data_IF_305443033502
#
_entry.id   IF_305443033502
#
_cell.length_a   1.000
_cell.length_b   1.000
_cell.length_c   1.000
_cell.angle_alpha   90.00
_cell.angle_beta   90.00
_cell.angle_gamma   90.00
#
_symmetry.space_group_name_H-M   'P 1'
#
loop_
_entity.id
_entity.type
_entity.pdbx_description
1 polymer ?
#
# COMPACT_ATOMS: atom_id res chain seq x y z
N UNK A 1 14.47 -28.52 -53.80
CA UNK A 1 13.50 -29.13 -52.99
C UNK A 1 12.62 -28.43 -52.18
N UNK A 2 11.54 -27.46 -53.24
CA UNK A 2 10.11 -28.97 -53.79
C UNK A 2 9.75 -29.28 -52.37
N UNK A 3 8.47 -28.64 -52.48
CA UNK A 3 7.06 -29.31 -52.07
C UNK A 3 6.45 -30.16 -50.82
N UNK A 4 5.82 -29.30 -49.90
CA UNK A 4 4.76 -29.92 -50.09
C UNK A 4 3.67 -28.70 -49.09
N UNK A 5 3.06 -28.35 -49.62
CA UNK A 5 0.99 -28.18 -49.69
C UNK A 5 0.42 -28.56 -48.28
N UNK A 6 -0.50 -28.24 -47.80
CA UNK A 6 -1.59 -28.94 -47.08
C UNK A 6 -2.48 -28.09 -46.51
N UNK A 7 -3.19 -27.60 -47.67
CA UNK A 7 -4.93 -26.98 -47.16
C UNK A 7 -5.72 -27.64 -46.38
N UNK A 8 -6.47 -27.16 -45.40
CA UNK A 8 -7.60 -27.40 -45.02
C UNK A 8 -8.61 -25.55 -44.34
N UNK A 9 -9.77 -25.90 -45.81
CA UNK A 9 -10.97 -25.51 -45.40
C UNK A 9 -11.21 -25.87 -44.05
N UNK A 10 -12.47 -25.26 -43.12
CA UNK A 10 -12.73 -24.16 -43.28
C UNK A 10 -14.57 -24.65 -42.56
N UNK A 11 -14.66 -23.81 -41.76
CA UNK A 11 -15.71 -23.76 -40.83
C UNK A 11 -15.90 -22.20 -39.74
N UNK A 12 -16.95 -21.54 -40.86
CA UNK A 12 -17.27 -20.29 -40.45
C UNK A 12 -18.72 -20.54 -39.43
N UNK A 13 -18.28 -19.88 -38.45
CA UNK A 13 -19.11 -20.54 -37.27
C UNK A 13 -20.05 -18.52 -37.71
N UNK A 14 -21.31 -18.66 -38.00
CA UNK A 14 -21.92 -17.07 -38.21
C UNK A 14 -22.84 -17.11 -36.63
N UNK A 15 -22.50 -16.16 -36.15
CA UNK A 15 -23.36 -15.87 -34.45
C UNK A 15 -24.22 -15.03 -34.85
N UNK A 16 -25.30 -14.88 -34.56
CA UNK A 16 -26.60 -14.49 -34.57
C UNK A 16 -26.60 -13.01 -34.33
N UNK A 17 -27.12 -12.43 -34.88
CA UNK A 17 -27.30 -10.75 -35.00
C UNK A 17 -28.20 -10.59 -34.03
N UNK A 18 -27.34 -10.08 -32.58
CA UNK A 18 -28.89 -9.32 -31.04
C UNK A 18 -29.37 -8.41 -31.85
N UNK A 19 -30.47 -7.89 -31.83
CA UNK A 19 -30.50 -5.93 -32.13
C UNK A 19 -29.99 -5.34 -30.73
N UNK A 20 -30.14 -4.55 -31.17
CA UNK A 20 -29.87 -2.85 -30.03
C UNK A 20 -30.78 -2.41 -29.75
N UNK A 21 -31.54 -2.52 -28.57
CA UNK A 21 -32.57 -1.81 -27.97
C UNK A 21 -32.04 -0.32 -27.95
N UNK A 22 -32.84 0.66 -29.28
CA UNK A 22 -33.01 2.08 -28.29
C UNK A 22 -33.46 2.37 -26.91
N UNK A 23 -32.66 2.76 -26.34
CA UNK A 23 -33.52 3.36 -25.07
C UNK A 23 -33.85 4.91 -25.51
N UNK A 24 -35.05 4.98 -25.89
CA UNK A 24 -35.33 6.23 -25.70
C UNK A 24 -36.26 6.41 -24.23
N UNK A 25 -36.09 7.44 -24.15
CA UNK A 25 -37.28 8.09 -22.79
C UNK A 25 -37.29 9.12 -22.59
N UNK A 26 -38.12 9.93 -23.18
CA UNK A 26 -39.18 11.09 -23.50
C UNK A 26 -39.40 11.17 -22.40
N UNK A 27 -39.32 12.65 -22.09
CA UNK A 27 -39.86 13.89 -21.14
C UNK A 27 -41.13 13.37 -20.77
N UNK A 28 -41.63 14.20 -19.25
CA UNK A 28 -43.05 14.80 -19.13
C UNK A 28 -43.47 13.65 -17.94
N UNK A 29 -44.25 13.98 -16.76
CA UNK A 29 -45.21 15.54 -16.32
C UNK A 29 -45.18 15.20 -14.68
N UNK A 30 -44.96 16.67 -14.57
CA UNK A 30 -45.83 17.22 -13.08
C UNK A 30 -47.27 16.67 -12.77
N UNK A 31 -47.13 16.34 -11.33
CA UNK A 31 -48.10 16.91 -10.58
C UNK A 31 -48.40 16.84 -8.95
N UNK A 32 -48.60 18.32 -8.48
CA UNK A 32 -49.16 18.12 -7.14
C UNK A 32 -49.03 17.54 -5.65
N UNK A 33 -48.19 18.62 -5.23
CA UNK A 33 -48.96 19.42 -3.24
C UNK A 33 -50.33 18.69 -2.75
N UNK A 34 -50.18 17.86 -1.94
CA UNK A 34 -51.36 17.85 -0.75
C UNK A 34 -50.78 17.88 0.16
N UNK A 35 -51.53 18.91 1.59
CA UNK A 35 -50.93 18.80 2.67
C UNK A 35 -51.76 18.53 3.74
N UNK A 36 -52.20 17.21 4.14
CA UNK A 36 -53.05 17.15 5.36
C UNK A 36 -52.64 16.31 6.18
N UNK A 37 -52.34 17.05 7.24
CA UNK A 37 -52.97 16.83 9.11
C UNK A 37 -53.59 17.05 9.87
N UNK A 38 -54.09 16.19 10.94
CA UNK A 38 -53.19 15.50 11.87
C UNK A 38 -54.31 14.37 12.11
N UNK A 39 -54.01 13.14 12.74
CA UNK A 39 -54.86 12.47 13.73
C UNK A 39 -53.79 11.25 14.61
N UNK A 40 -53.22 11.24 15.89
CA UNK A 40 -53.39 10.48 17.26
C UNK A 40 -53.37 8.68 16.98
N UNK A 41 -52.38 8.40 17.49
CA UNK A 41 -52.53 6.94 18.55
C UNK A 41 -53.39 5.20 17.68
N UNK A 42 -51.78 4.63 17.74
CA UNK A 42 -52.18 3.66 18.64
C UNK A 42 -50.92 2.87 18.89
N UNK A 43 -50.16 2.36 20.05
CA UNK A 43 -49.15 1.74 20.31
C UNK A 43 -49.30 0.32 19.55
N UNK A 44 -47.84 -0.20 18.81
CA UNK A 44 -47.57 -1.73 19.30
C UNK A 44 -46.18 -1.85 19.40
N UNK A 45 -45.70 -2.47 20.39
CA UNK A 45 -44.37 -2.86 21.23
C UNK A 45 -43.56 -3.39 20.10
N UNK A 46 -42.41 -4.13 19.96
CA UNK A 46 -41.67 -4.96 19.70
C UNK A 46 -41.29 -5.57 18.76
N UNK A 47 -39.94 -5.74 18.17
CA UNK A 47 -39.20 -7.08 17.80
C UNK A 47 -37.79 -6.57 16.97
N UNK A 48 -37.07 -5.60 17.03
CA UNK A 48 -35.83 -5.83 16.21
C UNK A 48 -34.69 -6.14 16.83
N UNK A 49 -34.17 -7.15 16.93
CA UNK A 49 -32.82 -7.64 17.91
C UNK A 49 -31.39 -6.81 18.17
N UNK A 50 -30.55 -6.73 18.99
CA UNK A 50 -29.03 -6.32 19.08
C UNK A 50 -28.30 -7.26 18.47
N UNK A 51 -27.31 -7.03 17.43
CA UNK A 51 -25.96 -7.63 16.98
C UNK A 51 -25.79 -6.42 16.72
N UNK A 52 -24.69 -6.26 18.48
CA UNK A 52 -24.26 -5.17 18.62
C UNK A 52 -23.49 -5.65 20.00
N UNK A 53 -23.12 -7.00 20.50
CA UNK A 53 -22.58 -7.36 21.95
C UNK A 53 -22.18 -8.69 21.97
N UNK A 54 -21.04 -8.67 21.42
CA UNK A 54 -20.53 -10.18 21.11
C UNK A 54 -19.14 -10.55 21.01
N UNK A 55 -18.22 -9.44 22.24
CA UNK A 55 -16.66 -9.83 21.64
C UNK A 55 -15.71 -9.07 23.04
N UNK A 56 -16.65 -9.35 24.64
CA UNK A 56 -16.07 -9.03 25.56
C UNK A 56 -16.54 -10.24 26.53
N UNK A 57 -15.89 -11.32 26.02
CA UNK A 57 -16.63 -12.39 27.57
C UNK A 57 -15.94 -13.79 27.10
N UNK A 58 -14.11 -13.58 27.32
CA UNK A 58 -13.18 -14.67 27.00
C UNK A 58 -12.42 -14.32 28.29
N UNK A 59 -12.43 -15.17 29.44
CA UNK A 59 -11.77 -15.98 30.04
C UNK A 59 -10.88 -14.63 31.30
N UNK A 60 -11.29 -14.83 32.54
CA UNK A 60 -10.10 -14.74 33.83
C UNK A 60 -9.23 -15.35 34.34
N UNK A 61 -9.17 -16.76 33.39
CA UNK A 61 -8.40 -17.76 34.08
C UNK A 61 -6.74 -17.89 32.53
N UNK A 62 -6.86 -17.06 32.16
CA UNK A 62 -5.72 -16.84 30.94
C UNK A 62 -4.75 -15.89 31.69
N UNK A 63 -5.30 -15.10 32.65
CA UNK A 63 -4.13 -13.87 33.26
C UNK A 63 -3.36 -14.63 34.15
N UNK A 64 -3.76 -15.85 34.89
CA UNK A 64 -3.03 -16.52 36.06
C UNK A 64 -1.67 -17.78 34.85
N UNK A 65 -2.48 -18.05 34.30
CA UNK A 65 -1.31 -18.89 33.09
C UNK A 65 -0.58 -17.83 32.37
N UNK A 66 -0.62 -17.21 31.74
CA UNK A 66 0.32 -15.82 31.57
C UNK A 66 1.19 -15.02 32.20
N UNK A 67 0.90 -14.97 34.15
CA UNK A 67 1.86 -14.84 34.92
C UNK A 67 2.66 -15.93 35.07
N UNK A 68 2.41 -16.91 35.08
CA UNK A 68 3.17 -18.21 35.30
C UNK A 68 4.63 -18.40 34.15
N UNK A 69 4.23 -17.97 33.16
CA UNK A 69 5.34 -18.30 31.75
C UNK A 69 6.02 -17.05 32.04
N UNK A 70 5.61 -15.96 32.04
CA UNK A 70 6.52 -14.55 32.62
C UNK A 70 7.98 -15.01 33.39
N UNK A 71 7.36 -15.60 34.63
CA UNK A 71 8.19 -16.23 35.21
C UNK A 71 9.98 -16.94 34.46
N UNK A 72 9.51 -17.72 33.50
CA UNK A 72 9.62 -18.77 33.27
C UNK A 72 10.88 -18.28 31.88
N UNK A 73 10.44 -17.21 31.39
CA UNK A 73 10.89 -16.64 30.30
C UNK A 73 11.55 -15.28 30.56
N UNK A 74 11.63 -14.39 32.32
CA UNK A 74 12.19 -13.59 31.96
C UNK A 74 14.08 -13.91 32.67
N UNK A 75 14.03 -15.29 33.04
CA UNK A 75 15.89 -15.76 33.44
C UNK A 75 16.09 -16.25 31.81
N UNK A 76 15.62 -16.53 30.66
CA UNK A 76 16.40 -16.72 29.75
C UNK A 76 16.78 -14.98 28.87
N UNK A 77 16.32 -14.25 29.02
CA UNK A 77 16.76 -12.72 28.70
C UNK A 77 18.03 -12.56 28.82
N UNK A 78 18.76 -13.37 29.44
CA UNK A 78 20.63 -12.95 29.38
C UNK A 78 21.64 -13.12 28.73
N UNK A 79 21.08 -13.63 27.57
CA UNK A 79 21.87 -14.03 26.38
C UNK A 79 21.34 -13.36 24.66
N UNK A 80 21.03 -12.54 25.09
CA UNK A 80 20.35 -11.87 23.84
C UNK A 80 21.33 -11.86 22.34
N UNK A 81 21.40 -12.46 21.86
CA UNK A 81 21.90 -12.88 20.63
C UNK A 81 22.45 -11.26 20.12
N UNK A 82 23.62 -11.11 19.54
CA UNK A 82 23.44 -9.19 18.69
C UNK A 82 22.11 -9.58 18.02
N UNK A 83 21.60 -8.34 17.93
CA UNK A 83 20.73 -8.48 16.65
C UNK A 83 21.56 -8.01 15.06
N UNK A 84 22.19 -8.93 14.22
CA UNK A 84 22.81 -9.37 12.85
C UNK A 84 21.81 -8.82 12.33
N UNK A 85 21.68 -7.27 11.66
CA UNK A 85 20.53 -6.68 10.24
C UNK A 85 21.10 -7.42 9.20
N UNK A 86 20.88 -7.64 7.85
CA UNK A 86 21.32 -7.67 6.60
C UNK A 86 21.96 -6.12 6.12
N UNK A 87 23.08 -6.68 5.34
CA UNK A 87 24.15 -5.33 5.05
C UNK A 87 23.49 -4.34 4.26
N UNK A 88 24.07 -3.27 4.00
CA UNK A 88 23.90 -2.40 2.71
C UNK A 88 23.74 -2.94 1.51
N UNK A 89 24.84 -3.84 1.51
CA UNK A 89 24.92 -3.96 0.01
C UNK A 89 23.82 -5.25 0.12
N UNK A 90 23.43 -6.24 0.66
CA UNK A 90 22.00 -6.97 0.30
C UNK A 90 20.88 -6.21 0.00
N UNK A 91 21.17 -5.13 1.13
CA UNK A 91 19.60 -4.48 0.94
C UNK A 91 19.53 -3.51 -0.61
N UNK A 92 20.37 -3.23 -0.92
CA UNK A 92 20.29 -2.33 -2.06
C UNK A 92 20.31 -3.58 -3.54
N UNK A 93 20.92 -4.51 -2.98
CA UNK A 93 20.64 -5.38 -3.97
C UNK A 93 19.06 -5.99 -4.03
N UNK A 94 18.13 -6.12 -3.04
CA UNK A 94 16.86 -6.46 -2.96
C UNK A 94 16.37 -5.20 -3.31
N UNK A 95 16.24 -4.22 -3.49
CA UNK A 95 15.79 -3.12 -4.24
C UNK A 95 16.35 -2.92 -5.81
N UNK A 96 17.38 -3.01 -5.87
CA UNK A 96 17.78 -3.14 -7.69
C UNK A 96 17.48 -3.96 -8.40
N UNK A 97 17.43 -5.89 -8.04
CA UNK A 97 17.12 -6.94 -8.48
C UNK A 97 15.92 -6.66 -9.36
N UNK A 98 14.60 -6.56 -8.27
CA UNK A 98 13.38 -6.33 -8.90
C UNK A 98 13.04 -4.79 -9.66
N UNK A 99 13.79 -3.99 -9.31
CA UNK A 99 14.05 -2.95 -10.33
C UNK A 99 14.06 -3.19 -11.74
N UNK A 100 15.36 -4.17 -12.04
CA UNK A 100 15.66 -4.25 -13.14
C UNK A 100 14.42 -4.94 -14.27
N UNK A 101 13.53 -5.28 -13.61
CA UNK A 101 12.18 -5.65 -14.43
C UNK A 101 11.42 -5.03 -15.50
N UNK A 102 12.37 -3.34 -14.91
CA UNK A 102 11.55 -2.18 -15.79
C UNK A 102 12.64 -1.86 -17.04
N UNK A 103 13.81 -3.43 -17.25
CA UNK A 103 14.11 -3.02 -18.70
C UNK A 103 13.66 -4.23 -19.43
N UNK A 104 12.64 -5.16 -18.53
CA UNK A 104 11.84 -5.51 -19.69
C UNK A 104 10.62 -4.81 -20.37
N UNK A 105 9.76 -4.43 -18.92
CA UNK A 105 9.03 -3.33 -19.52
C UNK A 105 9.18 -2.29 -18.40
N UNK A 106 8.93 -0.87 -18.58
CA UNK A 106 9.28 0.20 -18.00
C UNK A 106 8.44 -0.03 -16.49
N UNK A 107 6.89 0.01 -16.82
CA UNK A 107 5.77 -0.17 -15.73
C UNK A 107 6.12 -1.01 -14.67
N UNK A 108 6.79 -2.25 -15.18
CA UNK A 108 7.48 -3.00 -13.81
C UNK A 108 8.42 -2.71 -12.99
N UNK A 109 8.85 -1.93 -13.02
CA UNK A 109 10.22 -1.25 -12.65
C UNK A 109 9.66 -0.69 -11.51
N UNK A 110 8.78 0.48 -11.75
CA UNK A 110 8.04 1.26 -10.42
C UNK A 110 6.99 0.35 -9.73
N UNK A 111 6.13 -0.59 -10.58
CA UNK A 111 5.28 -0.90 -10.19
C UNK A 111 5.77 -2.83 -9.01
N UNK A 112 5.86 -3.59 -9.69
CA UNK A 112 6.18 -5.05 -9.16
C UNK A 112 7.71 -4.57 -8.48
N UNK A 113 8.69 -4.12 -9.26
CA UNK A 113 9.70 -3.56 -8.82
C UNK A 113 9.50 -3.16 -7.00
N UNK A 114 9.13 -2.27 -7.17
CA UNK A 114 8.58 -1.61 -6.05
C UNK A 114 7.68 -2.36 -4.60
N UNK A 115 6.72 -3.30 -5.12
CA UNK A 115 6.33 -4.12 -4.37
C UNK A 115 7.39 -5.20 -3.89
N UNK A 116 8.00 -5.50 -4.79
CA UNK A 116 8.91 -7.02 -4.20
C UNK A 116 10.24 -6.30 -3.88
N UNK A 117 10.69 -5.07 -3.80
CA UNK A 117 11.73 -4.51 -3.13
C UNK A 117 11.35 -4.38 -1.58
N UNK A 118 10.48 -3.84 -1.46
CA UNK A 118 9.36 -3.50 -0.01
C UNK A 118 9.29 -5.17 0.11
N UNK A 119 8.80 -5.96 -0.02
CA UNK A 119 8.54 -7.36 0.64
C UNK A 119 9.92 -7.93 1.25
N UNK A 120 10.72 -8.03 -0.25
CA UNK A 120 11.94 -8.76 0.22
C UNK A 120 12.98 -7.98 1.02
N UNK A 121 12.94 -6.81 1.39
CA UNK A 121 14.13 -6.00 1.97
C UNK A 121 13.45 -6.44 3.57
N UNK A 122 11.73 -6.58 3.77
CA UNK A 122 11.41 -6.19 4.76
C UNK A 122 11.14 -7.49 5.24
N UNK A 123 11.31 -8.84 4.84
CA UNK A 123 11.27 -10.20 4.82
C UNK A 123 12.50 -10.85 5.42
N UNK A 124 13.76 -9.97 4.95
CA UNK A 124 15.52 -10.00 5.49
C UNK A 124 15.40 -9.52 6.65
N UNK A 125 14.94 -8.27 7.28
CA UNK A 125 14.92 -7.49 8.33
C UNK A 125 14.50 -8.17 9.47
N UNK A 126 13.18 -8.81 8.65
CA UNK A 126 12.03 -9.70 10.07
C UNK A 126 12.64 -10.53 10.05
N UNK A 127 13.47 -11.51 9.30
CA UNK A 127 14.12 -12.66 9.74
C UNK A 127 15.67 -12.56 10.63
N UNK A 128 15.90 -11.41 10.55
CA UNK A 128 17.51 -10.91 11.51
C UNK A 128 16.51 -11.11 12.81
N UNK A 129 15.40 -10.14 13.38
CA UNK A 129 14.67 -9.95 13.64
C UNK A 129 14.41 -11.22 14.73
N UNK A 130 13.70 -11.85 14.22
CA UNK A 130 13.35 -13.66 14.49
C UNK A 130 14.58 -14.09 14.87
N UNK A 131 15.32 -14.29 14.28
CA UNK A 131 16.48 -15.01 14.63
C UNK A 131 17.52 -14.52 15.45
N UNK A 132 17.74 -13.13 16.00
CA UNK A 132 17.66 -12.89 17.49
C UNK A 132 16.35 -12.83 18.93
N UNK A 133 15.43 -13.06 17.84
CA UNK A 133 14.09 -13.43 19.09
C UNK A 133 14.34 -15.14 19.42
N UNK A 134 14.68 -15.79 18.70
CA UNK A 134 15.15 -17.53 18.77
C UNK A 134 14.28 -18.06 18.52
N UNK A 135 13.25 -17.20 17.31
CA UNK A 135 12.25 -18.44 16.77
C UNK A 135 12.64 -17.84 14.86
N UNK A 136 13.96 -18.53 14.58
CA UNK A 136 14.33 -18.19 13.70
C UNK A 136 13.27 -17.82 12.25
N UNK A 137 13.17 -17.27 10.87
CA UNK A 137 12.15 -17.78 10.27
C UNK A 137 12.86 -18.82 8.82
N UNK A 138 12.40 -19.28 8.43
CA UNK A 138 12.84 -19.95 7.11
C UNK A 138 13.52 -19.75 6.35
N UNK A 139 14.90 -19.63 5.67
CA UNK A 139 15.54 -18.49 5.21
C UNK A 139 14.97 -18.48 3.83
N UNK A 140 15.07 -17.62 2.89
CA UNK A 140 14.53 -16.99 1.63
C UNK A 140 15.18 -17.90 0.58
N UNK A 141 14.68 -18.86 -0.20
CA UNK A 141 15.81 -19.70 -1.02
C UNK A 141 15.89 -20.84 -0.60
N UNK A 142 15.52 -21.61 0.53
CA UNK A 142 15.59 -23.03 1.17
C UNK A 142 15.00 -23.65 -0.02
N UNK A 143 15.28 -24.49 -0.75
CA UNK A 143 14.62 -25.77 -1.40
C UNK A 143 13.98 -26.73 -0.73
N UNK A 144 12.56 -26.70 -0.30
CA UNK A 144 11.82 -27.11 0.27
C UNK A 144 11.38 -28.39 -0.67
N UNK A 145 11.47 -29.79 0.07
CA UNK A 145 10.47 -30.96 -1.01
C UNK A 145 9.08 -30.65 -0.46
N UNK A 146 8.06 -30.77 -1.28
CA UNK A 146 6.91 -31.07 -1.39
C UNK A 146 6.25 -31.60 -0.17
N UNK A 147 6.81 -32.59 0.52
CA UNK A 147 6.12 -32.80 2.04
C UNK A 147 6.71 -32.21 3.32
N UNK A 148 7.66 -31.17 3.30
CA UNK A 148 7.99 -30.34 4.25
C UNK A 148 7.22 -28.77 4.05
N UNK A 149 6.87 -28.71 2.65
CA UNK A 149 6.24 -27.65 2.16
C UNK A 149 5.07 -26.93 3.46
N UNK A 150 4.12 -28.04 3.80
CA UNK A 150 2.86 -27.54 4.68
C UNK A 150 3.30 -27.48 6.40
N UNK A 151 4.36 -28.06 6.96
CA UNK A 151 4.81 -28.29 7.96
C UNK A 151 6.05 -27.01 8.25
N UNK A 152 6.72 -26.82 7.02
CA UNK A 152 7.45 -25.28 7.11
C UNK A 152 6.29 -24.56 7.04
N UNK A 153 5.85 -24.08 6.48
CA UNK A 153 4.49 -22.64 6.57
C UNK A 153 4.01 -22.83 7.53
N UNK A 154 3.12 -23.89 8.19
CA UNK A 154 2.77 -23.80 9.57
C UNK A 154 3.78 -23.16 10.72
N UNK A 155 5.01 -23.57 10.43
CA UNK A 155 5.83 -23.21 11.30
C UNK A 155 6.46 -21.91 11.61
N UNK A 156 6.13 -21.42 10.00
CA UNK A 156 6.54 -19.90 9.66
C UNK A 156 5.25 -19.26 10.47
N UNK A 157 4.02 -19.35 10.58
CA UNK A 157 2.68 -18.97 10.62
C UNK A 157 2.74 -19.23 12.27
N UNK A 158 3.49 -19.74 12.92
CA UNK A 158 3.43 -19.87 14.64
C UNK A 158 4.46 -18.77 14.93
N UNK A 159 5.39 -18.95 13.62
CA UNK A 159 6.56 -17.80 14.60
C UNK A 159 6.45 -16.25 14.55
N UNK A 160 5.87 -15.80 13.06
CA UNK A 160 4.93 -14.71 12.61
C UNK A 160 4.05 -14.76 13.75
N UNK A 161 3.29 -15.01 14.50
CA UNK A 161 1.88 -15.15 15.14
C UNK A 161 2.56 -15.00 16.32
N UNK A 162 3.54 -15.52 17.37
CA UNK A 162 4.02 -15.18 18.16
C UNK A 162 4.75 -13.83 18.32
N UNK A 163 5.76 -13.54 17.25
CA UNK A 163 6.86 -12.11 16.72
C UNK A 163 6.10 -11.13 16.70
N UNK A 164 4.69 -10.90 15.95
CA UNK A 164 4.51 -9.77 15.58
C UNK A 164 3.54 -9.22 17.05
N UNK A 165 3.11 -10.06 17.92
CA UNK A 165 2.35 -8.67 19.23
C UNK A 165 3.40 -8.42 20.03
N UNK A 166 4.37 -8.91 19.92
CA UNK A 166 5.17 -8.49 20.69
C UNK A 166 6.46 -7.82 20.45
N UNK A 167 7.41 -8.45 19.39
CA UNK A 167 8.22 -7.39 19.17
C UNK A 167 7.52 -6.48 18.24
N UNK A 168 8.28 -4.77 18.62
CA UNK A 168 7.99 -3.56 17.81
C UNK A 168 8.65 -3.03 16.47
N UNK A 169 9.98 -4.02 15.92
CA UNK A 169 10.49 -4.10 14.80
C UNK A 169 9.92 -4.99 14.16
N UNK A 170 9.87 -6.22 14.53
CA UNK A 170 8.77 -7.37 13.53
C UNK A 170 7.65 -6.89 13.10
N UNK A 171 6.92 -5.95 13.68
CA UNK A 171 5.65 -5.50 13.98
C UNK A 171 5.77 -4.23 12.52
N UNK A 172 6.53 -3.60 12.26
CA UNK A 172 7.05 -2.49 11.81
C UNK A 172 7.54 -3.40 10.37
N UNK A 173 8.03 -4.29 10.10
CA UNK A 173 8.58 -4.99 9.36
C UNK A 173 7.79 -5.65 8.30
N UNK A 174 6.58 -6.17 9.16
CA UNK A 174 5.47 -7.04 8.98
C UNK A 174 4.54 -6.02 8.11
N UNK A 175 4.46 -4.82 8.61
CA UNK A 175 4.04 -3.63 8.10
C UNK A 175 4.07 -3.38 6.57
N UNK A 176 5.50 -3.02 6.40
CA UNK A 176 6.09 -3.12 4.59
C UNK A 176 5.79 -4.65 3.75
N UNK A 177 6.19 -5.36 4.84
CA UNK A 177 5.83 -6.90 4.44
C UNK A 177 4.63 -6.87 3.86
N UNK A 178 3.62 -6.99 4.55
CA UNK A 178 2.33 -6.47 3.89
C UNK A 178 2.27 -5.75 2.81
N UNK A 179 2.63 -4.60 2.87
CA UNK A 179 2.43 -3.77 2.22
C UNK A 179 2.71 -4.38 0.37
N UNK A 180 4.54 -4.17 0.89
CA UNK A 180 5.25 -5.06 -0.68
C UNK A 180 4.05 -6.00 -1.48
N UNK A 181 4.11 -7.06 -0.72
CA UNK A 181 2.84 -8.39 -1.10
C UNK A 181 1.84 -7.54 -1.47
N UNK A 182 1.13 -7.02 -0.50
CA UNK A 182 -0.37 -6.52 -1.35
C UNK A 182 -0.04 -5.65 -3.09
N UNK A 183 0.62 -4.87 -2.59
CA UNK A 183 0.77 -3.92 -4.03
C UNK A 183 1.39 -5.41 -5.12
N UNK A 184 1.98 -6.28 -4.65
CA UNK A 184 2.38 -6.86 -6.16
C UNK A 184 0.94 -7.84 -6.71
N UNK A 185 0.31 -8.81 -5.52
CA UNK A 185 -0.71 -9.13 -5.87
C UNK A 185 -1.82 -8.54 -6.12
N UNK A 186 -2.46 -7.09 -5.90
CA UNK A 186 -2.96 -6.55 -6.95
C UNK A 186 -2.80 -6.21 -8.19
N UNK A 187 -1.86 -6.18 -8.40
CA UNK A 187 -1.10 -5.86 -10.05
C UNK A 187 -1.41 -7.26 -10.14
N UNK A 188 -0.78 -8.31 -9.77
CA UNK A 188 -0.60 -9.43 -10.70
C UNK A 188 -2.37 -10.18 -10.97
N UNK A 189 -3.23 -9.44 -10.29
CA UNK A 189 -4.52 -9.87 -10.35
C UNK A 189 -5.32 -8.77 -11.51
N UNK A 190 -5.00 -7.45 -11.28
CA UNK A 190 -5.58 -6.68 -12.53
C UNK A 190 -5.02 -6.79 -13.50
N UNK A 191 -3.74 -7.55 -13.81
CA UNK A 191 -3.04 -7.80 -15.01
C UNK A 191 -3.41 -9.14 -15.81
N UNK A 192 -3.97 -10.44 -14.59
CA UNK A 192 -4.55 -11.32 -15.03
C UNK A 192 -6.20 -11.37 -15.56
N UNK A 193 -6.70 -10.26 -14.61
CA UNK A 193 -8.31 -10.22 -14.82
C UNK A 193 -9.00 -9.39 -15.85
N UNK A 194 -7.87 -8.25 -16.08
CA UNK A 194 -8.67 -6.97 -16.62
C UNK A 194 -7.88 -6.67 -17.58
N UNK A 195 -8.13 -7.05 -18.76
CA UNK A 195 -7.94 -6.80 -19.89
C UNK A 195 -7.52 -5.39 -20.67
N UNK A 196 -8.36 -4.34 -19.87
CA UNK A 196 -8.43 -2.92 -20.23
C UNK A 196 -6.45 -2.50 -19.57
N UNK A 197 -6.44 -3.19 -18.75
CA UNK A 197 -4.78 -2.84 -18.00
C UNK A 197 -4.10 -3.33 -18.65
N UNK A 198 -4.17 -4.61 -19.81
CA UNK A 198 -3.35 -5.66 -20.51
C UNK A 198 -2.99 -4.33 -21.54
N UNK A 199 -4.13 -3.83 -22.19
CA UNK A 199 -3.96 -3.03 -23.38
C UNK A 199 -3.16 -1.37 -22.87
N UNK A 200 -3.20 -1.21 -21.88
CA UNK A 200 -2.59 0.34 -21.69
C UNK A 200 -0.96 -0.01 -21.42
N UNK A 201 -0.80 -1.05 -20.84
CA UNK A 201 0.55 -1.56 -20.70
C UNK A 201 1.03 -1.79 -22.04
N UNK A 202 0.45 -2.38 -22.81
CA UNK A 202 1.08 -2.51 -24.30
C UNK A 202 1.56 -1.09 -24.92
N UNK A 203 0.31 -0.32 -24.86
CA UNK A 203 0.36 1.20 -25.36
C UNK A 203 1.90 1.45 -24.93
N UNK A 204 2.12 1.82 -23.49
CA UNK A 204 3.29 2.19 -22.88
C UNK A 204 4.72 1.75 -23.38
N UNK A 205 4.52 0.25 -23.51
CA UNK A 205 5.59 -0.39 -23.79
C UNK A 205 5.93 0.32 -25.23
N UNK A 206 4.82 0.30 -26.16
CA UNK A 206 5.19 0.34 -27.70
C UNK A 206 5.35 1.94 -27.78
N UNK A 207 5.13 3.12 -26.60
CA UNK A 207 5.77 4.31 -26.82
C UNK A 207 7.34 4.27 -26.41
N UNK A 208 7.82 3.90 -25.36
CA UNK A 208 8.88 3.56 -24.96
C UNK A 208 9.97 2.63 -25.59
N UNK A 209 9.15 1.67 -26.56
CA UNK A 209 9.82 1.03 -27.48
C UNK A 209 10.40 2.26 -28.45
N UNK A 210 9.53 3.20 -28.98
CA UNK A 210 9.58 4.61 -29.86
C UNK A 210 11.04 5.64 -29.00
N UNK A 211 10.75 5.78 -27.83
CA UNK A 211 11.89 6.38 -27.37
C UNK A 211 13.44 6.07 -27.15
N UNK A 212 13.74 4.80 -28.11
CA UNK A 212 15.16 4.33 -28.72
C UNK A 212 15.57 3.00 -26.98
N UNK A 213 16.97 2.78 -27.33
CA UNK A 213 17.00 1.51 -26.30
C UNK A 213 16.46 1.44 -24.74
N UNK A 214 16.34 0.12 -24.24
CA UNK A 214 16.30 0.41 -23.00
C UNK A 214 17.27 0.48 -21.94
N UNK A 215 18.22 0.60 -22.46
CA UNK A 215 19.12 1.05 -21.94
C UNK A 215 19.92 2.58 -21.29
N UNK A 216 18.33 2.72 -22.13
CA UNK A 216 18.29 4.71 -21.95
C UNK A 216 17.54 4.81 -20.62
N UNK A 217 16.65 3.85 -19.98
CA UNK A 217 16.06 3.90 -18.98
C UNK A 217 16.91 3.35 -17.60
N UNK A 218 18.03 3.44 -17.45
CA UNK A 218 19.09 2.71 -16.44
C UNK A 218 19.08 3.99 -15.41
N UNK A 219 19.38 5.44 -16.01
CA UNK A 219 18.90 6.03 -14.54
C UNK A 219 17.51 6.23 -14.02
N UNK A 220 16.54 6.20 -14.52
CA UNK A 220 15.61 6.14 -14.19
C UNK A 220 15.17 4.98 -13.24
N UNK A 221 15.46 4.01 -13.67
CA UNK A 221 15.36 2.41 -12.50
C UNK A 221 15.86 2.71 -11.39
N UNK A 222 17.66 3.08 -11.85
CA UNK A 222 18.35 3.66 -10.43
C UNK A 222 17.78 4.34 -9.52
N UNK A 223 17.11 5.67 -10.11
CA UNK A 223 16.47 6.02 -9.09
C UNK A 223 15.13 5.54 -8.47
N UNK A 224 14.60 4.95 -9.25
CA UNK A 224 13.36 3.88 -8.12
C UNK A 224 13.83 3.26 -7.57
N UNK A 225 15.15 2.72 -7.78
CA UNK A 225 16.00 1.53 -6.77
C UNK A 225 16.31 2.30 -5.75
N UNK A 226 16.85 3.54 -5.54
CA UNK A 226 17.01 4.07 -4.33
C UNK A 226 16.31 4.78 -3.82
N UNK A 227 15.44 5.40 -4.36
CA UNK A 227 13.84 5.34 -3.48
C UNK A 227 13.57 4.72 -2.43
N UNK A 228 13.31 2.93 -3.53
CA UNK A 228 12.57 2.11 -2.57
C UNK A 228 13.93 1.78 -1.01
N UNK A 229 15.14 1.96 -1.53
CA UNK A 229 16.15 1.79 -0.77
C UNK A 229 15.96 2.90 0.35
N UNK A 230 16.06 4.29 -0.07
CA UNK A 230 15.38 4.77 1.48
C UNK A 230 13.95 5.00 2.10
N UNK A 231 12.99 4.26 1.82
CA UNK A 231 12.10 3.43 1.87
C UNK A 231 12.07 2.71 3.07
N UNK A 232 13.12 1.81 3.11
CA UNK A 232 13.49 1.13 4.25
C UNK A 232 14.08 1.59 5.09
N UNK A 233 14.68 2.81 5.21
CA UNK A 233 15.79 3.36 6.28
C UNK A 233 15.00 3.76 7.39
N UNK A 234 13.59 3.68 7.44
CA UNK A 234 13.03 4.37 9.00
C UNK A 234 12.69 2.87 9.61
N UNK A 235 13.01 1.50 8.77
CA UNK A 235 12.71 0.24 9.35
C UNK A 235 13.84 -0.36 9.78
N UNK A 236 15.13 -0.27 9.38
CA UNK A 236 16.34 -0.21 9.62
C UNK A 236 16.24 0.86 10.64
N UNK A 237 16.16 1.67 10.71
CA UNK A 237 16.46 3.10 12.65
C UNK A 237 16.04 1.88 14.03
N UNK A 238 14.70 1.68 13.48
CA UNK A 238 13.72 0.75 14.34
C UNK A 238 14.11 -0.17 14.69
N UNK A 239 14.62 -1.43 14.12
CA UNK A 239 14.97 -2.79 14.30
C UNK A 239 16.73 -2.18 14.97
N UNK A 240 17.34 -1.61 15.23
CA UNK A 240 18.59 -1.23 14.88
C UNK A 240 18.76 -1.03 16.90
N UNK A 241 17.33 0.01 16.89
CA UNK A 241 17.55 1.06 18.49
C UNK A 241 16.63 0.35 18.80
N UNK A 242 15.37 -0.55 18.79
CA UNK A 242 13.98 -0.68 19.21
C UNK A 242 14.14 -2.13 19.56
N UNK A 243 15.16 -3.30 19.72
CA UNK A 243 15.02 -4.58 20.32
C UNK A 243 14.48 -4.85 21.56
N UNK A 244 14.23 -5.65 22.10
CA UNK A 244 12.96 -5.66 22.90
C UNK A 244 12.37 -4.47 23.44
N UNK A 245 11.53 -3.95 22.76
CA UNK A 245 10.32 -3.23 23.09
C UNK A 245 9.44 -4.07 22.47
N UNK A 246 8.41 -4.10 23.43
CA UNK A 246 7.62 -4.93 22.67
C UNK A 246 6.19 -4.11 22.26
N UNK A 247 5.16 -4.32 21.30
CA UNK A 247 4.10 -3.75 20.80
C UNK A 247 2.88 -3.64 22.23
N UNK A 248 2.71 -4.69 22.99
CA UNK A 248 1.64 -4.85 24.14
C UNK A 248 1.96 -3.99 25.35
N UNK A 249 3.13 -3.92 25.82
CA UNK A 249 3.64 -3.59 26.92
C UNK A 249 3.01 -1.60 27.96
N UNK A 250 2.95 -0.89 26.27
CA UNK A 250 2.47 0.44 26.76
C UNK A 250 1.11 1.06 26.39
N UNK A 251 -0.09 0.02 26.39
CA UNK A 251 -1.13 0.71 26.47
C UNK A 251 -1.98 0.94 27.88
N UNK A 252 -1.37 0.81 28.97
CA UNK A 252 -1.34 0.80 30.34
C UNK A 252 -1.38 3.02 30.36
N UNK A 253 -2.33 3.73 29.92
CA UNK A 253 -1.91 5.30 29.21
C UNK A 253 -2.32 5.62 31.16
N UNK A 254 -1.03 6.03 31.75
CA UNK A 254 -1.40 7.19 32.77
C UNK A 254 -0.59 7.99 32.48
N UNK A 255 -1.61 9.42 32.51
CA UNK A 255 -0.98 10.61 32.33
C UNK A 255 0.04 11.43 32.48
N UNK A 256 0.58 10.67 33.80
CA UNK A 256 1.51 11.09 34.47
C UNK A 256 3.24 10.47 34.42
N UNK A 257 3.28 9.61 33.41
CA UNK A 257 4.41 9.50 32.57
C UNK A 257 5.53 10.69 32.01
N UNK A 258 6.86 11.00 32.51
CA UNK A 258 8.32 11.60 32.24
C UNK A 258 8.03 11.10 30.52
N UNK A 259 9.13 11.83 29.84
CA UNK A 259 9.11 12.13 28.61
C UNK A 259 9.47 10.65 27.61
N UNK A 260 10.35 9.45 28.22
CA UNK A 260 10.72 8.37 28.09
C UNK A 260 9.26 7.53 27.72
N UNK A 261 8.04 7.20 28.69
CA UNK A 261 7.10 6.86 28.29
C UNK A 261 5.96 7.47 27.18
N UNK A 262 6.42 8.79 27.05
CA UNK A 262 5.35 9.32 26.23
C UNK A 262 6.14 9.06 24.18
N UNK A 263 7.11 8.99 24.38
CA UNK A 263 8.44 8.39 22.92
C UNK A 263 8.17 7.44 22.86
N UNK A 264 7.98 6.52 23.90
CA UNK A 264 7.46 5.28 23.59
C UNK A 264 6.65 4.72 22.81
N UNK A 265 5.37 5.26 23.50
CA UNK A 265 3.76 5.25 23.23
C UNK A 265 3.54 6.13 21.71
N UNK A 266 4.20 7.12 22.03
CA UNK A 266 4.44 7.70 20.04
C UNK A 266 5.06 6.97 19.24
N UNK A 267 5.98 6.55 20.04
CA UNK A 267 6.98 5.34 18.41
C UNK A 267 5.98 4.22 18.40
N UNK A 268 5.21 3.39 18.92
CA UNK A 268 3.86 2.29 19.10
C UNK A 268 2.80 2.90 18.01
N UNK A 269 2.76 3.66 18.38
CA UNK A 269 1.16 4.76 17.59
C UNK A 269 1.73 5.17 16.55
N UNK A 270 2.96 5.26 15.83
CA UNK A 270 3.74 5.35 14.72
C UNK A 270 3.48 4.38 14.09
N UNK A 271 4.26 3.48 14.32
CA UNK A 271 3.94 2.22 13.92
C UNK A 271 2.78 1.31 13.29
N UNK A 272 1.84 1.34 14.41
CA UNK A 272 0.84 1.22 14.47
C UNK A 272 -0.48 1.74 13.22
N UNK A 273 0.18 3.07 13.34
CA UNK A 273 -0.68 4.02 12.06
C UNK A 273 0.45 3.80 10.58
N UNK A 274 1.49 3.29 10.49
CA UNK A 274 2.27 2.74 9.22
C UNK A 274 1.33 1.88 8.91
N UNK A 275 0.82 0.62 9.47
CA UNK A 275 -0.17 -0.27 8.99
C UNK A 275 -1.30 -0.20 8.88
N UNK A 276 -2.10 0.83 9.55
CA UNK A 276 -3.26 1.13 9.19
C UNK A 276 -3.22 2.01 7.71
N UNK A 277 -2.26 3.25 7.71
CA UNK A 277 -2.44 3.17 6.35
C UNK A 277 -2.35 2.33 5.43
N UNK A 278 -1.34 1.39 5.31
CA UNK A 278 -0.91 0.66 3.88
C UNK A 278 -2.24 -0.72 4.20
N UNK A 279 -2.91 -0.79 5.15
CA UNK A 279 -4.59 -1.39 5.21
C UNK A 279 -5.80 -0.42 4.78
N UNK A 280 -5.59 1.43 4.67
CA UNK A 280 -6.48 1.67 4.25
C UNK A 280 -6.20 1.56 2.97
N UNK A 281 -5.34 1.48 2.24
CA UNK A 281 -4.77 1.71 0.71
C UNK A 281 -5.23 -0.26 0.33
N UNK A 282 -5.34 -1.23 0.79
CA UNK A 282 -6.07 -2.64 0.58
C UNK A 282 -7.17 -2.47 0.57
N UNK A 283 -7.89 -1.90 1.47
CA UNK A 283 -9.60 -1.74 1.39
C UNK A 283 -9.92 -0.63 0.51
N UNK A 284 -9.47 0.13 -0.01
CA UNK A 284 -9.77 0.91 -1.07
C UNK A 284 -9.37 -0.02 -2.16
N UNK A 285 -8.19 -0.48 -2.68
CA UNK A 285 -8.07 -1.26 -3.72
C UNK A 285 -8.94 -2.44 -3.94
N UNK A 286 -9.46 -3.34 -2.84
CA UNK A 286 -10.37 -4.21 -2.82
C UNK A 286 -12.18 -3.40 -2.93
N UNK A 287 -12.47 -2.18 -3.06
CA UNK A 287 -13.67 -1.65 -2.77
C UNK A 287 -13.39 -1.43 -4.49
N UNK A 288 -12.78 -0.69 -4.57
CA UNK A 288 -12.56 0.28 -5.87
C UNK A 288 -13.03 -1.53 -7.19
N UNK A 289 -12.32 -2.75 -6.85
CA UNK A 289 -12.00 -3.74 -7.63
C UNK A 289 -13.45 -4.51 -7.52
N UNK A 290 -14.29 -4.49 -6.44
CA UNK A 290 -15.64 -5.14 -5.91
C UNK A 290 -16.70 -3.82 -6.82
N UNK A 291 -16.65 -2.90 -6.74
CA UNK A 291 -17.07 -1.49 -7.32
C UNK A 291 -17.44 -1.95 -8.44
N UNK A 292 -16.29 -1.76 -9.36
CA UNK A 292 -16.10 -2.09 -10.97
C UNK A 292 -16.75 -3.52 -11.49
N UNK A 293 -16.56 -4.66 -10.78
CA UNK A 293 -16.83 -5.68 -10.34
C UNK A 293 -18.55 -5.49 -10.79
N UNK A 294 -19.14 -5.25 -9.95
CA UNK A 294 -20.55 -5.16 -9.44
C UNK A 294 -21.33 -4.16 -10.89
N UNK A 295 -20.28 -3.25 -11.06
CA UNK A 295 -21.48 -1.69 -11.64
C UNK A 295 -20.90 -1.44 -13.00
N UNK A 296 -19.35 -2.28 -13.31
CA UNK A 296 -19.00 -2.28 -14.68
C UNK A 296 -17.75 -1.38 -14.48
N UNK A 297 -16.82 -2.05 -15.86
CA UNK A 297 -15.66 -1.46 -15.66
C UNK A 297 -15.63 0.19 -16.01
N UNK A 298 -16.17 1.23 -16.17
CA UNK A 298 -16.49 2.56 -16.44
C UNK A 298 -17.30 2.87 -15.42
N UNK A 299 -17.94 2.68 -14.48
CA UNK A 299 -18.35 3.17 -13.37
C UNK A 299 -17.33 4.25 -12.53
N UNK A 300 -18.09 5.15 -11.88
CA UNK A 300 -17.48 5.44 -11.04
C UNK A 300 -17.71 5.09 -9.41
N UNK A 301 -16.76 4.78 -8.98
CA UNK A 301 -16.88 4.08 -7.30
C UNK A 301 -17.22 5.25 -6.24
N UNK A 302 -17.90 5.77 -5.97
CA UNK A 302 -18.58 6.71 -4.67
C UNK A 302 -18.62 6.29 -3.29
N UNK A 303 -19.13 5.10 -3.30
CA UNK A 303 -19.25 4.39 -2.16
C UNK A 303 -18.21 3.85 -1.45
N UNK A 304 -18.73 3.20 -0.06
CA UNK A 304 -17.78 2.45 0.62
C UNK A 304 -16.72 3.36 1.28
N UNK A 305 -15.55 3.43 1.15
CA UNK A 305 -14.41 4.34 1.60
C UNK A 305 -14.27 5.73 0.96
N UNK A 306 -14.86 5.30 -0.72
CA UNK A 306 -15.02 6.42 -1.47
C UNK A 306 -15.81 7.77 -1.12
N UNK A 307 -16.88 7.12 0.07
CA UNK A 307 -17.42 8.14 0.00
C UNK A 307 -16.62 9.51 1.14
N UNK A 308 -15.36 9.00 1.19
CA UNK A 308 -14.51 9.91 2.63
C UNK A 308 -13.32 10.09 1.88
N UNK A 309 -12.57 9.42 0.84
CA UNK A 309 -11.61 9.52 0.57
C UNK A 309 -11.85 9.51 -1.25
N UNK A 310 -10.91 10.00 -2.20
CA UNK A 310 -11.39 10.43 -3.48
C UNK A 310 -10.41 9.42 -3.48
N UNK A 311 -8.79 9.21 -3.29
CA UNK A 311 -7.82 8.10 -3.27
C UNK A 311 -7.70 7.46 -2.31
N UNK A 312 -8.34 6.48 -1.50
CA UNK A 312 -7.90 5.86 -0.43
C UNK A 312 -6.65 5.04 -0.40
N UNK A 313 -6.13 4.38 -1.62
CA UNK A 313 -4.47 3.88 -1.76
C UNK A 313 -3.92 5.00 -1.52
N UNK A 314 -3.91 5.98 -2.33
CA UNK A 314 -2.76 6.59 -2.51
C UNK A 314 -2.52 7.68 -1.02
N UNK A 315 -3.73 8.00 -0.67
CA UNK A 315 -4.03 8.47 1.14
C UNK A 315 -3.65 7.45 1.92
N UNK A 316 -3.64 6.11 2.21
CA UNK A 316 -3.38 5.09 2.60
C UNK A 316 -1.37 5.29 2.27
N UNK A 317 -1.08 4.73 1.63
CA UNK A 317 0.44 4.85 1.20
C UNK A 317 0.56 6.19 2.09
N UNK A 318 0.70 7.34 1.79
CA UNK A 318 1.49 8.39 2.19
C UNK A 318 1.03 8.31 3.93
N UNK A 319 0.16 7.88 4.22
CA UNK A 319 -0.20 8.02 5.71
C UNK A 319 1.26 6.80 6.21
N UNK A 320 1.10 5.82 5.90
CA UNK A 320 1.87 4.33 5.66
C UNK A 320 3.14 5.49 5.73
N UNK A 321 3.54 5.80 4.83
CA UNK A 321 4.76 6.35 4.85
C UNK A 321 5.68 7.01 5.49
N UNK A 322 4.78 8.48 5.81
CA UNK A 322 4.99 9.34 6.91
C UNK A 322 5.15 9.39 8.12
N UNK A 323 4.47 7.85 8.15
CA UNK A 323 4.31 7.48 9.94
C UNK A 323 5.65 6.34 9.92
N UNK A 324 5.48 5.71 9.29
CA UNK A 324 7.44 4.86 9.14
C UNK A 324 8.61 5.82 9.58
N UNK A 325 8.39 6.98 8.66
CA UNK A 325 9.59 7.79 9.21
C UNK A 325 9.76 8.68 10.30
N UNK A 326 8.36 8.74 10.74
CA UNK A 326 8.17 9.58 11.87
C UNK A 326 8.71 8.43 12.90
N UNK A 327 8.09 7.45 12.91
CA UNK A 327 8.99 6.25 13.64
C UNK A 327 10.53 6.00 14.09
N UNK A 328 11.05 6.05 12.65
CA UNK A 328 12.76 6.38 13.09
C UNK A 328 13.06 7.43 13.83
N UNK A 329 12.17 8.67 13.46
CA UNK A 329 13.11 9.73 14.37
C UNK A 329 12.53 9.16 16.25
N UNK A 330 11.53 9.38 16.10
CA UNK A 330 11.04 8.47 17.26
C UNK A 330 11.46 7.62 18.23
N UNK A 331 12.04 6.86 17.32
CA UNK A 331 13.38 5.45 17.72
C UNK A 331 14.38 6.13 18.17
N UNK A 332 15.17 7.00 17.57
CA UNK A 332 16.13 7.81 17.89
C UNK A 332 15.94 8.37 19.30
N UNK A 333 14.99 9.32 19.16
CA UNK A 333 14.93 10.21 20.40
C UNK A 333 14.62 9.19 21.45
N UNK A 334 14.20 8.10 21.86
CA UNK A 334 13.30 7.50 22.95
C UNK A 334 14.52 7.15 23.00
N UNK A 335 15.72 6.48 22.57
CA UNK A 335 16.85 5.32 22.83
C UNK A 335 17.67 6.47 23.46
N UNK A 336 17.73 7.71 23.04
CA UNK A 336 18.46 9.28 23.88
C UNK A 336 18.09 9.41 24.85
N UNK A 337 16.90 9.40 25.42
CA UNK A 337 15.65 9.62 26.22
C UNK A 337 15.95 8.56 27.20
N UNK A 338 16.27 7.57 26.82
CA UNK A 338 16.45 6.41 28.09
C UNK A 338 17.39 5.88 28.19
N UNK A 339 18.60 6.14 27.65
CA UNK A 339 19.76 6.36 28.03
C UNK A 339 20.24 7.64 28.88
N UNK A 340 20.09 8.26 28.64
CA UNK A 340 20.83 9.66 29.10
C UNK A 340 22.19 10.33 28.93
N UNK A 341 22.27 9.12 27.87
CA UNK A 341 23.99 9.18 27.61
C UNK A 341 23.92 9.58 26.15
N UNK A 342 24.74 10.61 25.48
CA UNK A 342 25.55 10.48 24.00
C UNK A 342 24.09 10.73 23.14
N UNK A 343 23.04 11.55 23.13
CA UNK A 343 21.81 11.55 22.41
C UNK A 343 22.51 11.97 21.12
N UNK A 344 23.51 12.96 21.29
CA UNK A 344 23.95 14.09 20.03
C UNK A 344 24.74 12.74 19.59
N UNK A 345 25.52 12.17 20.03
CA UNK A 345 26.10 11.00 19.20
C UNK A 345 25.74 9.87 18.43
N UNK A 346 24.12 9.21 19.25
CA UNK A 346 23.54 8.62 18.55
C UNK A 346 22.63 9.06 17.19
N UNK A 347 22.29 10.56 17.62
CA UNK A 347 21.42 11.42 16.40
C UNK A 347 22.83 11.43 15.31
N UNK A 348 23.72 11.70 15.35
CA UNK A 348 25.27 11.74 14.46
C UNK A 348 25.36 10.62 13.52
N UNK A 349 25.10 9.42 14.59
CA UNK A 349 25.15 8.03 13.76
C UNK A 349 24.39 7.84 12.95
N UNK A 350 23.01 7.70 13.45
CA UNK A 350 21.69 7.58 12.98
C UNK A 350 21.18 8.51 11.46
N UNK A 351 22.27 9.82 11.24
CA UNK A 351 21.61 11.02 10.99
C UNK A 351 21.65 10.35 9.15
N UNK A 352 22.42 9.73 8.69
CA UNK A 352 22.57 9.25 7.79
C UNK A 352 20.73 8.89 7.09
N UNK A 353 20.70 7.35 7.97
CA UNK A 353 19.43 6.87 7.80
C UNK A 353 18.20 7.68 7.81
N UNK A 354 18.12 8.59 8.60
CA UNK A 354 17.22 9.73 8.76
C UNK A 354 16.95 10.80 7.60
N UNK A 355 18.01 11.29 7.21
CA UNK A 355 17.81 11.99 5.95
C UNK A 355 17.22 11.14 5.21
N UNK A 356 17.80 9.80 4.70
CA UNK A 356 17.44 8.83 3.51
C UNK A 356 16.04 8.52 3.74
N UNK A 357 15.39 8.46 4.86
CA UNK A 357 14.15 8.44 5.64
C UNK A 357 13.16 9.39 4.92
N UNK A 358 13.86 10.47 5.24
CA UNK A 358 12.74 11.76 4.98
C UNK A 358 13.04 11.70 3.53
N UNK A 359 14.03 11.79 2.59
CA UNK A 359 13.99 11.73 1.27
C UNK A 359 12.78 10.69 0.41
N UNK A 360 12.74 9.55 1.39
CA UNK A 360 11.83 8.50 1.11
C UNK A 360 10.54 8.81 0.71
N UNK A 361 10.06 9.35 1.99
CA UNK A 361 9.13 10.26 2.62
C UNK A 361 8.06 11.03 1.49
N UNK A 362 9.68 11.85 1.32
CA UNK A 362 8.89 13.15 0.67
C UNK A 362 9.16 12.39 -1.35
N UNK A 363 9.83 11.95 -1.37
CA UNK A 363 10.27 11.43 -2.73
C UNK A 363 8.83 10.50 -3.29
N UNK A 364 8.25 9.48 -1.92
CA UNK A 364 6.94 8.68 -2.64
C UNK A 364 5.99 9.81 -2.55
N UNK A 365 5.88 10.36 -1.32
CA UNK A 365 4.75 11.40 -1.67
C UNK A 365 4.62 12.31 -2.58
N UNK A 366 5.50 12.91 -3.40
CA UNK A 366 5.67 13.45 -4.73
C UNK A 366 5.08 12.63 -5.90
N UNK A 367 5.61 11.28 -5.67
CA UNK A 367 5.04 10.31 -6.94
C UNK A 367 3.47 10.42 -6.93
N UNK A 368 3.23 9.97 -6.01
CA UNK A 368 1.51 9.57 -5.64
C UNK A 368 0.92 11.01 -5.40
N UNK A 369 1.56 12.47 -5.52
CA UNK A 369 0.66 13.65 -5.14
C UNK A 369 0.85 13.62 -6.94
N UNK A 370 1.52 13.12 -7.63
CA UNK A 370 1.87 13.67 -9.30
C UNK A 370 0.75 12.76 -9.65
N UNK A 371 0.31 11.51 -9.56
CA UNK A 371 -0.25 10.18 -10.21
C UNK A 371 -1.65 11.04 -9.65
N UNK A 372 -1.88 11.11 -8.27
CA UNK A 372 -3.52 11.78 -7.92
C UNK A 372 -3.56 12.64 -8.74
N UNK A 373 -3.10 14.26 -8.81
CA UNK A 373 -3.54 14.95 -9.95
C UNK A 373 -3.68 14.50 -11.80
N UNK A 374 -3.22 13.19 -11.77
CA UNK A 374 -3.49 13.18 -13.11
C UNK A 374 -4.86 11.92 -13.33
N UNK A 375 -4.95 11.56 -12.25
CA UNK A 375 -6.42 10.80 -11.82
C UNK A 375 -7.80 11.44 -12.01
N UNK A 376 -7.47 12.74 -10.80
CA UNK A 376 -8.32 13.92 -11.23
C UNK A 376 -8.55 14.31 -12.19
N UNK A 377 -7.68 14.90 -13.22
CA UNK A 377 -7.86 15.27 -14.49
C UNK A 377 -8.81 14.47 -15.10
N UNK A 378 -8.33 13.51 -15.45
CA UNK A 378 -9.14 12.27 -16.37
C UNK A 378 -10.95 11.97 -15.62
N UNK A 379 -10.67 11.64 -14.32
CA UNK A 379 -11.71 11.60 -13.87
C UNK A 379 -13.00 12.74 -13.88
N UNK A 380 -12.51 13.81 -13.82
CA UNK A 380 -13.08 15.33 -14.28
C UNK A 380 -13.14 15.27 -15.85
N UNK A 381 -12.67 14.74 -16.66
CA UNK A 381 -12.78 14.78 -18.45
C UNK A 381 -13.81 13.86 -18.33
N UNK A 382 -13.93 12.64 -17.79
CA UNK A 382 -14.88 11.48 -18.49
C UNK A 382 -16.17 12.09 -17.29
N UNK A 383 -16.40 12.32 -16.02
CA UNK A 383 -17.51 12.22 -14.96
C UNK A 383 -18.10 13.67 -14.66
N UNK A 384 -17.25 14.65 -15.22
CA UNK A 384 -17.08 16.65 -14.72
C UNK A 384 -18.78 17.34 -15.19
N UNK A 385 -19.46 16.06 -16.16
CA UNK A 385 -20.59 16.89 -16.39
C UNK A 385 -21.72 16.08 -15.31
N UNK A 386 -21.46 14.74 -14.49
CA UNK A 386 -22.15 14.35 -13.51
C UNK A 386 -22.74 14.89 -12.38
N UNK A 387 -23.64 15.29 -12.54
CA UNK A 387 -24.50 15.59 -11.39
C UNK A 387 -23.91 14.75 -9.74
N UNK A 388 -23.55 13.14 -10.03
CA UNK A 388 -23.09 12.28 -8.73
C UNK A 388 -21.51 12.83 -8.59
N UNK A 389 -21.04 12.81 -9.84
CA UNK A 389 -19.52 13.08 -9.42
C UNK A 389 -19.44 14.25 -9.19
N UNK A 390 -19.52 15.78 -9.44
CA UNK A 390 -20.17 17.05 -8.53
C UNK A 390 -20.06 16.96 -7.06
N UNK A 391 -21.13 16.13 -6.36
CA UNK A 391 -21.48 16.20 -5.35
C UNK A 391 -20.48 15.39 -4.44
N UNK A 392 -20.21 14.28 -5.34
CA UNK A 392 -19.18 13.64 -4.53
C UNK A 392 -17.84 14.10 -4.37
N UNK A 393 -17.33 15.26 -5.02
CA UNK A 393 -15.91 15.70 -4.99
C UNK A 393 -15.93 16.66 -4.21
N UNK A 394 -17.61 17.19 -3.35
CA UNK A 394 -17.62 18.24 -2.84
C UNK A 394 -17.36 17.54 -0.96
N UNK A 395 -17.79 16.13 -1.33
CA UNK A 395 -17.67 15.28 0.00
C UNK A 395 -16.63 14.80 0.58
N UNK A 396 -16.48 14.28 -0.37
CA UNK A 396 -14.67 13.58 -0.18
C UNK A 396 -13.48 14.31 -0.07
N UNK A 397 -12.50 13.87 0.71
CA UNK A 397 -11.33 14.27 0.93
C UNK A 397 -10.58 13.66 -0.56
N UNK A 398 -9.77 14.81 -1.11
CA UNK A 398 -9.03 14.58 -2.33
C UNK A 398 -7.65 14.08 -1.78
N UNK A 399 -7.02 14.32 -0.60
CA UNK A 399 -5.92 13.61 -0.22
C UNK A 399 -4.76 15.04 -0.12
N UNK A 400 -3.25 14.85 -0.51
CA UNK A 400 -2.35 15.83 -0.66
C UNK A 400 -2.64 15.71 -2.34
N UNK A 401 -2.99 17.64 -2.47
CA UNK A 401 -3.00 18.16 -3.88
C UNK A 401 -1.47 18.92 -3.74
N UNK A 402 -0.85 18.62 -4.81
CA UNK A 402 0.01 19.23 -5.76
C UNK A 402 -0.59 20.56 -6.62
N UNK A 403 -0.25 21.80 -6.21
CA UNK A 403 -0.88 22.60 -7.23
C UNK A 403 -0.66 22.77 -8.67
N UNK A 404 -2.22 22.58 -9.60
CA UNK A 404 -1.70 21.82 -10.89
C UNK A 404 -0.99 23.22 -11.72
N UNK A 405 0.22 22.99 -12.17
CA UNK A 405 1.05 23.47 -13.42
C UNK A 405 -0.28 24.22 -14.26
N UNK A 406 -1.19 25.02 -13.90
CA UNK A 406 -1.60 25.77 -15.20
C UNK A 406 -0.64 25.85 -16.59
N UNK A 407 -1.47 24.94 -17.50
CA UNK A 407 -0.45 24.77 -18.69
C UNK A 407 -1.03 26.08 -19.24
N UNK A 408 0.11 26.97 -19.58
CA UNK A 408 -0.92 28.20 -20.46
C UNK A 408 -0.70 27.77 -21.69
N UNK A 409 -2.04 28.04 -22.53
CA UNK A 409 -2.31 27.64 -23.68
C UNK A 409 -0.61 28.12 -24.37
N UNK A 410 -0.19 27.06 -24.84
CA UNK A 410 0.83 27.43 -25.76
C UNK A 410 -0.25 28.86 -26.92
N UNK A 411 0.16 29.64 -27.29
CA UNK A 411 -0.29 30.45 -27.98
C UNK A 411 0.76 30.01 -29.71
N UNK A 412 1.65 29.55 -29.70
CA UNK A 412 2.36 29.20 -30.69
C UNK A 412 1.79 28.16 -31.86
N UNK A 413 0.62 28.08 -31.92
CA UNK A 413 0.16 26.99 -33.32
C UNK A 413 -1.27 27.72 -34.25
N UNK A 414 -0.95 29.01 -34.50
CA UNK A 414 -1.93 29.80 -35.44
C UNK A 414 -0.91 29.15 -36.83
N UNK A 415 0.30 28.61 -36.97
CA UNK A 415 0.72 28.41 -38.53
C UNK A 415 0.18 26.74 -38.60
N UNK A 416 -0.32 26.30 -39.34
CA UNK A 416 -0.85 25.28 -39.61
C UNK A 416 0.38 24.31 -40.17
N UNK A 417 0.21 23.22 -39.47
CA UNK A 417 0.59 21.54 -39.88
C UNK A 417 0.00 20.61 -38.63
N UNK A 418 -0.97 20.24 -39.47
CA UNK A 418 -1.89 18.92 -38.47
C UNK A 418 -1.19 17.72 -38.26
N UNK A 419 -0.21 17.55 -37.51
CA UNK A 419 0.98 16.73 -36.47
C UNK A 419 0.62 16.65 -35.31
N UNK A 420 -0.64 16.20 -34.87
CA UNK A 420 -0.87 15.42 -33.86
C UNK A 420 -0.08 15.65 -32.30
N UNK A 421 -0.87 16.76 -31.77
CA UNK A 421 -0.31 16.67 -30.26
C UNK A 421 -0.81 15.90 -29.37
N UNK A 422 -0.15 14.83 -29.07
CA UNK A 422 -0.71 14.09 -27.91
C UNK A 422 0.57 13.73 -26.82
N UNK A 423 1.71 14.44 -27.11
CA UNK A 423 2.64 14.50 -26.27
C UNK A 423 2.66 15.21 -24.93
N UNK A 424 1.88 15.68 -24.21
CA UNK A 424 1.44 16.50 -23.07
C UNK A 424 0.41 15.86 -22.41
N UNK A 425 -0.29 15.00 -22.52
CA UNK A 425 -1.30 14.16 -21.79
C UNK A 425 -1.06 12.85 -21.16
N UNK A 426 0.02 12.68 -21.08
CA UNK A 426 0.88 11.35 -21.13
C UNK A 426 1.74 10.89 -19.80
N UNK A 427 2.72 12.28 -19.46
CA UNK A 427 3.49 11.96 -18.72
C UNK A 427 2.80 11.87 -17.37
N UNK A 428 1.66 11.43 -16.67
CA UNK A 428 1.13 11.49 -15.46
C UNK A 428 0.50 9.76 -15.37
N UNK A 429 0.54 9.07 -16.42
CA UNK A 429 0.38 7.39 -16.83
C UNK A 429 1.21 6.38 -15.61
N UNK A 430 2.87 7.40 -15.31
CA UNK A 430 3.56 6.74 -14.65
C UNK A 430 3.37 7.11 -13.03
#
# INVERSE_FOLDING_TARGET
>A
MNALTGRLHGLRVESPLVPAHRCQAQRNNNLELSDVSPRNESKKQKLVGSVALGLFAISSNAAVAFAAKKTATSAAASSVSSLVLPTTSTLVMACLLPTLLGYYKSEYGVSYGYGTAMAVSSSLVLSSVATASGSPLLPLGTTLKPATLLPAIQAILQNVKSLLPISLPAFHASSLLFYGTRLDLFLFYRELCLPRFRAMRERIEERAKKQGSRLKRTPFLVSCAFLYFCMICPLLVTARLCGGLNMTDGLKMGFGGGLVPVLEQSLRVSVLMTLSGFLLGAIGDVNKSIGKAIQGEDSLVTGGIFRFFRHPNYTGEVIGWCSSCCAAFLAVFWKAAKTGEGGLALLRTMAPYLSLSVMGAIGISFVLGTATAGLEYRQHEKYGDMEEYKQWVKKSWVGFKMGQQRKEPSEDTADGDDEGSVDSEEKAEL
#
